data_IF_812498441114
#
_entry.id   IF_812498441114
#
_cell.length_a   1.000
_cell.length_b   1.000
_cell.length_c   1.000
_cell.angle_alpha   90.00
_cell.angle_beta   90.00
_cell.angle_gamma   90.00
#
_symmetry.space_group_name_H-M   'P 1'
#
loop_
_entity.id
_entity.type
_entity.pdbx_description
1 polymer ?
#
# COMPACT_ATOMS: atom_id res chain seq x y z
N UNK A 1 14.04 36.30 -31.12
CA UNK A 1 14.77 35.38 -30.16
C UNK A 1 12.70 34.48 -29.89
N UNK A 2 12.40 33.15 -29.83
CA UNK A 2 11.50 33.05 -29.53
C UNK A 2 11.42 32.03 -28.44
N UNK A 3 10.47 32.59 -26.85
CA UNK A 3 10.17 32.22 -25.74
C UNK A 3 9.86 30.66 -25.97
N UNK A 4 10.49 29.48 -25.28
CA UNK A 4 10.26 27.93 -25.05
C UNK A 4 9.01 28.34 -24.35
N UNK A 5 7.93 27.96 -24.55
CA UNK A 5 6.62 27.58 -23.84
C UNK A 5 6.44 26.31 -22.90
N UNK A 6 6.94 26.27 -21.73
CA UNK A 6 7.25 24.69 -21.25
C UNK A 6 5.53 23.98 -21.36
N UNK A 7 5.33 23.49 -21.62
CA UNK A 7 3.78 22.68 -21.28
C UNK A 7 3.91 21.85 -20.04
N UNK A 8 3.38 22.96 -18.59
CA UNK A 8 2.81 22.13 -17.41
C UNK A 8 1.97 21.23 -17.93
N UNK A 9 2.50 19.64 -17.35
CA UNK A 9 1.28 18.63 -17.76
C UNK A 9 0.49 18.76 -17.04
N UNK A 10 -1.06 18.42 -17.47
CA UNK A 10 -2.40 18.51 -16.08
C UNK A 10 -2.27 17.60 -15.37
N UNK A 11 -2.12 17.81 -14.45
CA UNK A 11 -1.84 16.43 -13.32
C UNK A 11 -3.09 15.43 -12.97
N UNK A 12 -2.53 14.16 -13.47
CA UNK A 12 -3.63 13.26 -13.25
C UNK A 12 -4.77 12.79 -12.02
N UNK A 13 -6.15 12.14 -12.41
CA UNK A 13 -6.18 12.56 -11.50
C UNK A 13 -6.17 11.23 -10.78
N UNK A 14 -6.43 11.18 -9.28
CA UNK A 14 -5.51 9.96 -8.66
C UNK A 14 -6.58 9.16 -8.61
N UNK A 15 -6.32 8.02 -8.99
CA UNK A 15 -7.38 6.87 -8.76
C UNK A 15 -7.85 6.58 -7.55
N UNK A 16 -9.32 6.81 -7.34
CA UNK A 16 -9.31 6.35 -5.62
C UNK A 16 -8.88 4.88 -5.21
N UNK A 17 -8.29 5.06 -4.21
CA UNK A 17 -7.98 3.78 -3.94
C UNK A 17 -8.36 2.61 -3.66
N UNK A 18 -8.57 1.93 -3.95
CA UNK A 18 -9.34 0.48 -3.28
C UNK A 18 -9.38 0.14 -1.64
N UNK A 19 -10.17 0.76 -1.51
CA UNK A 19 -10.74 0.45 -0.15
C UNK A 19 -11.46 -1.14 0.44
N UNK A 20 -12.18 -1.43 -0.72
CA UNK A 20 -12.87 -2.63 -0.28
C UNK A 20 -11.95 -3.72 -0.29
N UNK A 21 -10.60 -3.65 -0.70
CA UNK A 21 -9.79 -5.67 -0.59
C UNK A 21 -8.85 -5.28 1.16
N UNK A 22 -9.02 -6.61 1.77
CA UNK A 22 -8.03 -6.78 2.36
C UNK A 22 -7.07 -7.33 2.18
N UNK A 23 -5.73 -6.91 2.98
CA UNK A 23 -4.24 -8.06 2.58
C UNK A 23 -3.99 -8.26 3.73
N UNK A 24 -3.24 -9.53 3.65
CA UNK A 24 -2.42 -10.36 5.06
C UNK A 24 -0.97 -10.62 4.57
N UNK A 25 0.20 -10.44 4.84
CA UNK A 25 1.46 -10.32 5.26
C UNK A 25 2.19 -11.13 5.66
N UNK A 26 2.95 -12.23 5.46
CA UNK A 26 3.46 -12.82 6.23
C UNK A 26 5.02 -13.44 6.02
N UNK A 27 5.75 -12.55 6.70
CA UNK A 27 7.09 -12.63 6.52
C UNK A 27 7.87 -12.54 7.85
N UNK A 28 9.60 -13.33 8.17
CA UNK A 28 10.26 -12.93 9.44
C UNK A 28 10.85 -12.22 10.07
N UNK A 29 10.88 -10.89 8.83
CA UNK A 29 11.27 -9.52 8.89
C UNK A 29 10.79 -8.42 9.58
N UNK A 30 10.42 -8.20 10.72
CA UNK A 30 9.81 -7.28 11.79
C UNK A 30 10.02 -5.73 10.77
N UNK A 31 11.52 -5.48 10.06
CA UNK A 31 11.42 -3.79 9.53
C UNK A 31 10.45 -3.93 8.29
N UNK A 32 10.62 -5.22 7.56
CA UNK A 32 9.95 -5.34 6.33
C UNK A 32 8.00 -5.74 7.07
N UNK A 33 7.62 -6.05 7.77
CA UNK A 33 6.76 -5.94 8.55
C UNK A 33 5.60 -4.64 8.49
N UNK A 34 6.59 -4.02 9.49
CA UNK A 34 6.41 -2.49 9.63
C UNK A 34 6.34 -1.26 8.58
N UNK A 35 7.13 -1.77 7.39
CA UNK A 35 7.35 -0.86 6.26
C UNK A 35 6.04 -0.99 5.55
N UNK A 36 5.67 -2.65 5.63
CA UNK A 36 4.32 -2.69 4.77
C UNK A 36 3.12 -2.20 5.65
N UNK A 37 3.34 -2.60 6.74
CA UNK A 37 1.58 -1.90 7.68
C UNK A 37 1.61 -0.23 7.00
N UNK A 38 2.73 0.47 7.02
CA UNK A 38 2.87 1.78 7.00
C UNK A 38 2.35 2.17 5.79
N UNK A 39 2.83 1.99 4.75
CA UNK A 39 2.72 2.11 3.22
C UNK A 39 1.24 1.06 2.71
N UNK A 40 0.88 0.19 3.17
CA UNK A 40 -0.49 -0.59 2.64
C UNK A 40 -1.60 0.08 3.22
N UNK A 41 -1.55 0.58 4.10
CA UNK A 41 -2.78 1.32 4.82
C UNK A 41 -3.22 2.52 4.16
N UNK A 42 -2.80 3.30 3.39
CA UNK A 42 -3.17 4.21 2.66
C UNK A 42 -3.85 3.60 1.43
N UNK A 43 -3.82 2.24 1.00
CA UNK A 43 -4.40 2.25 -0.56
C UNK A 43 -5.50 0.73 -0.07
N UNK A 44 -5.68 0.24 1.25
CA UNK A 44 -6.42 -0.94 1.75
C UNK A 44 -7.27 -0.48 2.59
N UNK A 45 -8.14 -1.04 3.07
CA UNK A 45 -8.92 -0.67 3.98
C UNK A 45 -8.81 -1.51 5.45
N UNK A 46 -8.01 -2.79 5.63
CA UNK A 46 -7.66 -3.79 6.37
C UNK A 46 -6.00 -4.14 6.06
N UNK A 47 -5.38 -4.00 6.59
CA UNK A 47 -3.80 -4.69 6.27
C UNK A 47 -3.26 -5.54 7.73
N UNK A 48 -3.47 -6.77 7.73
CA UNK A 48 -2.70 -7.32 8.50
C UNK A 48 -1.45 -8.22 8.61
N UNK A 49 -0.38 -8.16 8.81
CA UNK A 49 1.46 -8.58 8.90
C UNK A 49 1.00 -9.22 10.04
N UNK A 50 1.91 -10.60 9.92
CA UNK A 50 2.68 -11.42 11.09
C UNK A 50 3.71 -11.83 10.66
N UNK A 51 4.30 -12.48 11.56
CA UNK A 51 5.67 -13.13 11.67
C UNK A 51 5.66 -14.67 11.46
N UNK A 52 4.39 -14.88 11.48
CA UNK A 52 4.07 -16.54 11.16
C UNK A 52 2.93 -17.14 10.79
N UNK A 53 3.28 -18.19 9.35
CA UNK A 53 2.20 -18.81 8.86
C UNK A 53 0.72 -19.39 9.95
N UNK A 54 1.15 -19.78 11.02
CA UNK A 54 0.75 -20.00 12.18
C UNK A 54 -0.68 -18.89 12.42
N UNK A 55 0.13 -17.60 12.69
CA UNK A 55 -1.04 -16.63 13.04
C UNK A 55 -1.30 -16.07 11.94
N UNK A 56 -1.17 -16.06 10.79
CA UNK A 56 -1.33 -15.81 9.56
C UNK A 56 -2.93 -16.73 8.86
N UNK A 57 -2.75 -18.01 9.66
CA UNK A 57 -4.39 -19.08 9.33
C UNK A 57 -4.95 -18.73 10.35
N UNK A 58 -4.78 -18.34 11.41
CA UNK A 58 -5.59 -17.93 13.12
C UNK A 58 -6.28 -16.23 12.56
N UNK A 59 -5.88 -15.76 11.53
CA UNK A 59 -6.25 -14.08 11.11
C UNK A 59 -7.45 -14.35 9.92
N UNK A 60 -7.21 -15.76 9.45
CA UNK A 60 -8.01 -16.01 8.44
C UNK A 60 -9.59 -16.58 8.94
N UNK A 61 -10.18 -16.78 10.41
CA UNK A 61 -11.20 -17.40 10.48
C UNK A 61 -11.68 -16.18 10.99
#
# INVERSE_FOLDING_TARGET
>A
MPLKTTRISKPQPRRPYDRTSFILVVDDDDSLLKFFKIHLNKFFSRVIVVESAKDALAQLK
#
